data_IF_686631579395
#
_entry.id   IF_686631579395
#
_cell.length_a   1.000
_cell.length_b   1.000
_cell.length_c   1.000
_cell.angle_alpha   90.00
_cell.angle_beta   90.00
_cell.angle_gamma   90.00
#
_symmetry.space_group_name_H-M   'P 1'
#
loop_
_entity.id
_entity.type
_entity.pdbx_description
1 polymer ?
#
# COMPACT_ATOMS: atom_id res chain seq x y z
N UNK A 1 2.61 67.12 -25.98
CA UNK A 1 1.62 66.47 -27.21
C UNK A 1 1.42 65.19 -26.68
N UNK A 2 -0.04 65.45 -25.65
CA UNK A 2 -0.94 64.61 -24.97
C UNK A 2 -2.39 64.33 -25.21
N UNK A 3 -2.66 63.56 -26.02
CA UNK A 3 -4.23 63.45 -26.13
C UNK A 3 -4.12 62.30 -27.14
N UNK A 4 -4.09 60.88 -27.88
CA UNK A 4 -4.58 60.15 -28.78
C UNK A 4 -5.01 58.96 -27.59
N UNK A 5 -5.85 58.65 -28.12
CA UNK A 5 -6.15 57.10 -28.24
C UNK A 5 -6.45 56.79 -26.08
N UNK A 6 -6.82 57.00 -25.84
CA UNK A 6 -8.23 56.28 -25.12
C UNK A 6 -9.44 55.39 -25.81
N UNK A 7 -9.29 54.44 -26.52
CA UNK A 7 -10.19 53.58 -26.91
C UNK A 7 -9.50 52.47 -27.34
N UNK A 8 -9.75 51.34 -26.68
CA UNK A 8 -9.73 50.08 -26.99
C UNK A 8 -9.86 48.79 -25.73
N UNK A 9 -10.97 49.15 -24.87
CA UNK A 9 -11.79 48.49 -25.01
C UNK A 9 -11.84 46.77 -25.84
N UNK A 10 -11.70 46.20 -24.59
CA UNK A 10 -12.40 44.40 -24.50
C UNK A 10 -12.56 43.70 -25.58
N UNK A 11 -11.23 42.87 -25.52
CA UNK A 11 -11.46 41.46 -25.85
C UNK A 11 -10.86 40.81 -25.06
N UNK A 12 -11.67 40.37 -23.74
CA UNK A 12 -11.65 39.38 -23.85
C UNK A 12 -11.54 38.14 -23.93
N UNK A 13 -10.27 37.47 -23.24
CA UNK A 13 -11.18 35.75 -22.29
C UNK A 13 -11.76 35.30 -23.43
N UNK A 14 -11.10 34.24 -24.00
CA UNK A 14 -11.33 33.89 -25.21
C UNK A 14 -10.33 32.33 -24.87
N UNK A 15 -11.06 31.41 -24.56
CA UNK A 15 -10.67 29.77 -24.89
C UNK A 15 -9.87 29.38 -24.26
N UNK A 16 -9.49 29.00 -22.60
CA UNK A 16 -8.74 28.16 -21.89
C UNK A 16 -9.97 26.68 -21.26
N UNK A 17 -11.01 26.49 -22.21
CA UNK A 17 -11.57 25.53 -21.70
C UNK A 17 -10.95 23.96 -22.12
N UNK A 18 -9.71 23.62 -21.87
CA UNK A 18 -8.66 22.60 -22.08
C UNK A 18 -10.37 21.49 -21.08
N UNK A 19 -10.23 21.10 -22.37
CA UNK A 19 -11.49 19.84 -21.94
C UNK A 19 -11.22 19.03 -20.62
N UNK A 20 -11.92 18.66 -19.85
CA UNK A 20 -11.83 17.35 -18.96
C UNK A 20 -12.08 16.55 -19.26
N UNK A 21 -11.80 15.88 -20.74
CA UNK A 21 -12.00 14.40 -21.56
C UNK A 21 -11.67 13.39 -20.38
N UNK A 22 -12.30 12.80 -19.51
CA UNK A 22 -12.49 11.36 -19.13
C UNK A 22 -11.26 10.56 -19.77
N UNK A 23 -10.10 10.36 -19.41
CA UNK A 23 -9.31 9.23 -19.48
C UNK A 23 -10.15 8.10 -19.68
N UNK A 24 -10.57 7.77 -20.46
CA UNK A 24 -10.98 6.09 -20.55
C UNK A 24 -10.32 5.43 -20.15
N UNK A 25 -9.23 4.89 -19.14
CA UNK A 25 -8.34 3.92 -18.91
C UNK A 25 -9.27 2.77 -19.13
N UNK A 26 -9.11 2.04 -20.49
CA UNK A 26 -9.30 0.87 -21.03
C UNK A 26 -8.67 -0.48 -20.21
N UNK A 27 -8.65 -0.50 -18.75
CA UNK A 27 -8.42 -1.27 -17.96
C UNK A 27 -8.96 -2.67 -18.51
N UNK A 28 -8.63 -3.40 -19.63
CA UNK A 28 -9.00 -4.23 -20.12
C UNK A 28 -7.91 -5.57 -20.51
N UNK A 29 -7.47 -6.16 -19.67
CA UNK A 29 -6.98 -7.42 -19.94
C UNK A 29 -8.05 -8.27 -18.89
N UNK A 30 -9.27 -8.69 -19.26
CA UNK A 30 -9.86 -9.98 -18.71
C UNK A 30 -8.87 -11.37 -19.11
N UNK A 31 -7.71 -11.48 -18.60
CA UNK A 31 -7.27 -12.87 -18.31
C UNK A 31 -8.14 -13.64 -17.64
N UNK A 32 -8.92 -14.31 -19.03
CA UNK A 32 -10.53 -15.40 -18.73
C UNK A 32 -10.05 -17.16 -19.02
N UNK A 33 -8.93 -17.02 -17.60
CA UNK A 33 -9.10 -18.38 -17.15
C UNK A 33 -10.56 -18.78 -16.40
N UNK A 34 -11.33 -19.37 -17.39
CA UNK A 34 -13.01 -19.63 -16.96
C UNK A 34 -12.71 -20.79 -15.49
N UNK A 35 -11.79 -21.86 -15.51
CA UNK A 35 -11.58 -22.67 -14.31
C UNK A 35 -11.31 -21.88 -12.93
N UNK A 36 -10.16 -21.33 -13.34
CA UNK A 36 -9.78 -20.34 -12.33
C UNK A 36 -10.68 -19.61 -11.39
N UNK A 37 -11.92 -19.05 -12.62
CA UNK A 37 -12.65 -17.74 -12.18
C UNK A 37 -14.03 -18.37 -11.12
N UNK A 38 -13.67 -20.17 -11.33
CA UNK A 38 -14.81 -20.62 -10.99
C UNK A 38 -13.80 -20.92 -9.14
N UNK A 39 -13.29 -21.47 -8.65
CA UNK A 39 -12.27 -21.40 -7.74
C UNK A 39 -12.15 -19.54 -6.87
N UNK A 40 -12.60 -18.83 -7.43
CA UNK A 40 -12.14 -17.26 -6.74
C UNK A 40 -13.77 -17.19 -6.32
N UNK A 41 -14.80 -17.35 -7.05
CA UNK A 41 -16.47 -17.20 -6.92
C UNK A 41 -16.74 -18.51 -5.66
N UNK A 42 -15.82 -19.61 -5.45
CA UNK A 42 -15.94 -20.71 -4.32
C UNK A 42 -15.75 -19.69 -3.49
N UNK A 43 -14.27 -19.35 -2.89
CA UNK A 43 -13.32 -18.99 -2.38
C UNK A 43 -14.08 -17.61 -1.39
N UNK A 44 -14.62 -16.69 -2.45
CA UNK A 44 -15.59 -15.46 -2.22
C UNK A 44 -16.51 -16.06 -1.93
N UNK A 45 -17.54 -16.85 -1.80
CA UNK A 45 -18.81 -17.47 -1.12
C UNK A 45 -18.28 -18.08 0.03
N UNK A 46 -17.25 -18.80 0.10
CA UNK A 46 -17.13 -18.86 1.57
C UNK A 46 -16.63 -18.00 2.59
N UNK A 47 -15.97 -16.86 2.21
CA UNK A 47 -16.07 -16.15 2.90
C UNK A 47 -16.22 -15.05 3.22
N UNK A 48 -17.80 -15.20 2.09
CA UNK A 48 -19.21 -14.15 2.64
C UNK A 48 -20.27 -15.04 3.61
N UNK A 49 -20.03 -16.69 3.89
CA UNK A 49 -20.58 -17.42 4.93
C UNK A 49 -19.89 -17.07 6.01
N UNK A 50 -18.73 -16.73 6.49
CA UNK A 50 -18.02 -16.57 8.01
C UNK A 50 -18.83 -16.53 9.12
N UNK A 51 -18.95 -17.56 9.99
CA UNK A 51 -19.47 -17.34 11.00
C UNK A 51 -18.81 -17.93 12.27
N UNK A 52 -19.07 -17.37 13.31
CA UNK A 52 -18.13 -17.86 15.00
C UNK A 52 -17.81 -19.13 14.55
N UNK A 53 -18.69 -20.32 14.28
CA UNK A 53 -18.51 -21.68 14.47
C UNK A 53 -17.62 -22.15 13.35
N UNK A 54 -17.37 -21.74 12.19
CA UNK A 54 -17.02 -21.95 10.98
C UNK A 54 -15.65 -21.29 10.42
N UNK A 55 -15.19 -20.13 11.68
CA UNK A 55 -14.35 -19.04 11.40
C UNK A 55 -12.65 -19.51 11.53
N UNK A 56 -12.41 -20.80 11.62
CA UNK A 56 -10.95 -21.31 12.25
C UNK A 56 -11.33 -22.08 11.31
N UNK A 57 -11.90 -22.73 10.43
CA UNK A 57 -12.11 -24.17 9.45
C UNK A 57 -11.69 -23.06 8.33
N UNK A 58 -12.61 -22.31 7.36
CA UNK A 58 -12.60 -21.95 6.44
C UNK A 58 -11.23 -20.90 6.61
N UNK A 59 -10.91 -20.66 7.34
CA UNK A 59 -9.19 -19.87 7.47
C UNK A 59 -8.08 -20.81 6.75
N UNK A 60 -8.37 -21.85 7.37
CA UNK A 60 -7.29 -23.03 7.19
C UNK A 60 -7.17 -23.03 5.57
N UNK A 61 -8.68 -23.27 5.21
CA UNK A 61 -9.31 -24.30 4.20
C UNK A 61 -8.71 -22.81 2.94
N UNK A 62 -8.65 -21.87 3.26
CA UNK A 62 -8.65 -20.42 1.98
C UNK A 62 -7.17 -19.83 2.36
N UNK A 63 -6.46 -19.86 3.23
CA UNK A 63 -4.86 -19.42 3.18
C UNK A 63 -4.39 -20.20 2.05
N UNK A 64 -4.34 -21.45 2.11
CA UNK A 64 -3.33 -22.08 1.14
C UNK A 64 -3.50 -21.41 -0.64
N UNK A 65 -5.49 -21.07 -0.99
CA UNK A 65 -5.30 -20.14 -1.76
C UNK A 65 -4.59 -18.52 -2.26
N UNK A 66 -4.76 -17.71 -0.63
CA UNK A 66 -4.16 -16.63 -0.76
C UNK A 66 -3.39 -16.37 -0.51
N UNK A 67 -2.34 -17.74 0.08
CA UNK A 67 -0.84 -17.16 -0.53
C UNK A 67 -0.19 -17.65 -1.56
N UNK A 68 -0.83 -18.90 -2.29
CA UNK A 68 -0.01 -19.55 -3.70
C UNK A 68 -0.78 -18.98 -5.04
N UNK A 69 -1.86 -19.11 -5.57
CA UNK A 69 -2.86 -18.46 -6.10
C UNK A 69 -3.52 -17.20 -6.18
N UNK A 70 -3.41 -16.17 -5.21
CA UNK A 70 -4.22 -15.29 -5.73
C UNK A 70 -3.50 -14.23 -6.32
N UNK A 71 -4.11 -13.42 -6.86
CA UNK A 71 -4.07 -12.41 -7.14
C UNK A 71 -4.08 -10.78 -6.33
N UNK A 72 -3.18 -10.21 -6.53
CA UNK A 72 -3.16 -9.05 -5.37
C UNK A 72 -4.60 -8.59 -5.19
N UNK A 73 -5.15 -8.32 -6.01
CA UNK A 73 -6.71 -7.62 -5.97
C UNK A 73 -7.34 -8.16 -5.18
N UNK A 74 -7.34 -10.09 -5.64
CA UNK A 74 -8.36 -10.92 -4.52
C UNK A 74 -8.24 -10.73 -3.77
N UNK A 75 -6.62 -10.66 -3.21
CA UNK A 75 -5.84 -11.15 -1.94
C UNK A 75 -6.31 -10.04 -1.12
N UNK A 76 -5.97 -8.55 -1.42
CA UNK A 76 -6.41 -7.29 -0.62
C UNK A 76 -8.21 -7.02 0.02
N UNK A 77 -8.97 -7.81 -1.13
CA UNK A 77 -10.50 -7.95 -1.21
C UNK A 77 -11.09 -9.10 -0.11
N UNK A 78 -9.85 -10.17 -0.27
CA UNK A 78 -10.36 -11.27 0.86
C UNK A 78 -10.09 -10.54 2.24
N UNK A 79 -8.63 -10.25 2.52
CA UNK A 79 -8.40 -10.46 4.01
C UNK A 79 -9.28 -8.72 4.16
N UNK A 80 -9.65 -7.79 3.38
CA UNK A 80 -10.53 -6.69 4.04
C UNK A 80 -11.68 -7.85 4.58
N UNK A 81 -12.24 -8.17 3.42
CA UNK A 81 -13.85 -8.95 3.90
C UNK A 81 -13.70 -10.24 5.19
N UNK A 82 -12.47 -10.76 5.35
CA UNK A 82 -12.02 -11.55 6.37
C UNK A 82 -12.22 -10.51 7.71
N UNK A 83 -11.21 -9.73 8.30
CA UNK A 83 -11.12 -8.63 8.74
C UNK A 83 -12.66 -8.21 9.47
N UNK A 84 -13.55 -7.92 8.32
CA UNK A 84 -14.87 -7.19 8.49
C UNK A 84 -15.51 -8.36 9.11
N UNK A 85 -15.36 -8.96 9.01
CA UNK A 85 -16.29 -10.41 9.24
C UNK A 85 -15.54 -10.75 10.80
N UNK A 86 -14.09 -10.45 11.30
CA UNK A 86 -13.90 -11.12 12.20
C UNK A 86 -14.53 -10.19 13.56
N UNK A 87 -14.65 -8.56 13.20
CA UNK A 87 -14.82 -7.80 13.73
C UNK A 87 -16.44 -7.35 14.22
N UNK A 88 -17.25 -7.96 13.10
CA UNK A 88 -18.47 -8.14 13.68
C UNK A 88 -19.07 -9.58 14.35
N UNK A 89 -17.44 -10.37 14.01
CA UNK A 89 -18.17 -11.61 14.89
C UNK A 89 -17.77 -11.49 16.37
N UNK A 90 -16.84 -10.54 16.62
CA UNK A 90 -16.02 -10.25 17.61
C UNK A 90 -14.15 -11.51 18.02
N UNK A 91 -14.40 -12.16 16.86
CA UNK A 91 -13.28 -13.21 16.72
C UNK A 91 -12.07 -12.55 16.12
N UNK A 92 -10.82 -12.59 16.55
CA UNK A 92 -9.38 -11.93 16.14
C UNK A 92 -9.35 -13.03 14.98
N UNK A 93 -8.33 -12.01 13.74
CA UNK A 93 -7.86 -12.90 12.72
C UNK A 93 -6.36 -13.22 13.06
N UNK A 94 -5.71 -14.43 13.10
CA UNK A 94 -4.34 -14.26 13.57
C UNK A 94 -3.14 -13.99 13.19
N UNK A 95 -2.11 -13.65 14.06
CA UNK A 95 -1.49 -12.38 13.62
C UNK A 95 0.22 -13.71 12.62
N UNK A 96 0.23 -12.62 11.50
CA UNK A 96 0.60 -13.36 9.94
C UNK A 96 -0.03 -14.30 9.39
N UNK A 97 -1.40 -14.24 9.00
CA UNK A 97 -2.16 -14.46 8.27
C UNK A 97 -2.32 -14.33 7.02
N UNK A 98 -1.55 -15.52 6.12
CA UNK A 98 -1.35 -15.17 4.66
C UNK A 98 -0.50 -13.55 4.37
N UNK A 99 0.22 -13.21 5.14
CA UNK A 99 1.29 -12.39 4.82
C UNK A 99 2.36 -12.84 4.37
N UNK A 100 2.66 -13.91 4.10
CA UNK A 100 3.69 -14.38 3.03
C UNK A 100 2.99 -14.66 1.15
N UNK A 101 2.11 -14.04 1.00
CA UNK A 101 1.28 -14.55 -0.08
C UNK A 101 2.67 -13.46 -1.11
N UNK A 102 2.48 -14.58 -2.39
CA UNK A 102 3.24 -14.58 -3.62
C UNK A 102 3.10 -13.33 -4.26
N UNK A 103 1.87 -12.87 -4.20
CA UNK A 103 1.50 -11.37 -4.62
C UNK A 103 2.01 -10.51 -3.91
N UNK A 104 1.99 -10.40 -2.65
CA UNK A 104 2.58 -9.21 -2.08
C UNK A 104 4.55 -9.36 -2.03
N UNK A 105 5.20 -10.11 -2.25
CA UNK A 105 6.77 -10.56 -2.19
C UNK A 105 7.63 -9.76 -2.40
N UNK A 106 7.24 -9.08 -3.51
CA UNK A 106 8.03 -7.60 -4.58
C UNK A 106 7.60 -6.15 -3.71
N UNK A 107 6.80 -6.09 -3.15
CA UNK A 107 6.08 -5.28 -2.39
C UNK A 107 6.97 -4.98 -0.91
N UNK A 108 6.76 -6.49 -0.42
CA UNK A 108 7.34 -6.38 0.67
C UNK A 108 8.93 -6.34 0.70
N UNK A 109 9.93 -6.75 -0.24
CA UNK A 109 11.64 -6.28 -0.64
C UNK A 109 11.56 -4.82 -0.66
N UNK A 110 10.68 -4.45 -1.71
CA UNK A 110 11.13 -2.83 -1.78
C UNK A 110 10.75 -2.17 -0.21
N UNK A 111 9.80 -2.12 0.60
CA UNK A 111 9.48 -1.25 1.49
C UNK A 111 10.36 -2.12 2.83
N UNK A 112 11.24 -3.37 3.00
CA UNK A 112 12.29 -4.15 3.64
C UNK A 112 13.56 -3.19 2.76
N UNK A 113 13.78 -3.08 1.67
CA UNK A 113 14.95 -2.26 1.53
C UNK A 113 14.46 -1.31 1.83
N UNK A 114 13.52 0.10 1.38
CA UNK A 114 13.06 1.32 2.05
C UNK A 114 13.53 1.66 3.37
N UNK A 115 12.73 0.72 4.16
CA UNK A 115 12.94 0.38 5.86
C UNK A 115 14.58 0.49 6.13
N UNK A 116 15.49 -0.65 5.30
CA UNK A 116 16.72 -0.39 5.58
C UNK A 116 17.48 0.59 5.51
N UNK A 117 17.11 1.55 4.53
CA UNK A 117 17.98 2.28 4.11
C UNK A 117 17.23 3.56 4.96
N UNK A 118 16.26 3.95 5.20
CA UNK A 118 15.79 5.18 6.39
C UNK A 118 16.22 4.69 7.55
N UNK A 119 16.87 3.07 8.09
CA UNK A 119 17.22 3.48 9.46
C UNK A 119 18.71 3.35 9.31
N UNK A 120 19.12 3.54 7.74
CA UNK A 120 21.00 3.63 8.26
C UNK A 120 20.99 5.00 7.78
N UNK A 121 20.12 5.87 7.00
CA UNK A 121 19.87 7.29 7.24
C UNK A 121 19.79 7.85 8.35
N UNK A 122 19.13 7.42 9.61
CA UNK A 122 18.97 7.88 10.80
C UNK A 122 19.64 7.28 11.68
N UNK A 123 20.75 6.46 11.38
CA UNK A 123 21.53 5.96 12.34
C UNK A 123 22.40 7.18 11.92
N UNK A 124 23.14 7.59 10.65
CA UNK A 124 24.57 8.30 10.48
C UNK A 124 24.51 9.94 11.49
N UNK A 125 23.40 10.48 11.48
CA UNK A 125 23.39 12.42 12.14
C UNK A 125 23.48 11.87 13.71
N UNK A 126 23.52 10.42 14.43
CA UNK A 126 23.82 10.04 15.70
C UNK A 126 25.74 10.09 15.86
N UNK A 127 25.86 10.21 15.15
CA UNK A 127 27.61 9.50 15.08
C UNK A 127 28.48 10.65 14.99
N UNK A 128 27.79 11.92 14.53
CA UNK A 128 28.50 13.13 14.53
C UNK A 128 28.05 14.14 15.43
N UNK A 129 27.38 14.13 16.84
CA UNK A 129 27.15 14.71 17.97
C UNK A 129 27.65 14.00 18.97
N UNK A 130 28.23 13.18 19.16
CA UNK A 130 28.52 12.75 20.12
C UNK A 130 30.43 12.30 20.29
N UNK A 131 31.22 13.44 20.02
CA UNK A 131 32.39 13.79 20.05
C UNK A 131 32.94 14.05 21.56
N UNK A 132 33.10 13.24 22.54
CA UNK A 132 33.60 13.74 23.68
C UNK A 132 35.03 14.52 23.71
N UNK A 133 34.73 15.65 23.78
CA UNK A 133 36.01 16.19 24.01
C UNK A 133 36.44 16.27 25.33
N UNK A 134 37.28 15.31 25.79
CA UNK A 134 38.19 14.95 27.16
C UNK A 134 39.45 14.39 27.11
N UNK A 135 40.54 14.89 27.51
CA UNK A 135 41.51 13.87 27.28
C UNK A 135 43.15 14.80 27.07
N UNK A 136 43.32 15.66 27.36
CA UNK A 136 44.67 16.02 27.20
C UNK A 136 45.29 16.42 29.08
N UNK A 137 46.12 15.41 29.78
CA UNK A 137 46.46 15.23 30.87
C UNK A 137 47.12 15.92 31.24
N UNK A 138 47.32 16.48 32.97
CA UNK A 138 48.43 16.95 33.71
C UNK A 138 49.34 16.06 33.96
N UNK A 139 50.29 16.39 33.67
CA UNK A 139 51.67 15.53 34.41
C UNK A 139 52.05 16.37 35.64
N UNK A 140 51.84 15.44 36.66
CA UNK A 140 52.65 15.59 38.06
C UNK A 140 53.83 15.09 38.26
N UNK A 141 54.78 15.14 38.56
CA UNK A 141 55.79 14.54 38.75
C UNK A 141 56.70 14.82 38.08
N UNK A 142 58.54 14.87 38.42
CA UNK A 142 58.88 15.53 39.29
C UNK A 142 59.59 16.61 39.77
#
# INVERSE_FOLDING_TARGET
MFRVLLATLALALVSQSYAFAPTATTNGRMGTDLAARGKYAEIRKTIEKLDKDNFSATLTEVEPFLTKEAGITFYNKSLRRINTAAGALGVSVPEGYAVEAKCTAKRREKQAAYAAEQAAAEAEPAAEEDAPAEGEEAPAEE
#
